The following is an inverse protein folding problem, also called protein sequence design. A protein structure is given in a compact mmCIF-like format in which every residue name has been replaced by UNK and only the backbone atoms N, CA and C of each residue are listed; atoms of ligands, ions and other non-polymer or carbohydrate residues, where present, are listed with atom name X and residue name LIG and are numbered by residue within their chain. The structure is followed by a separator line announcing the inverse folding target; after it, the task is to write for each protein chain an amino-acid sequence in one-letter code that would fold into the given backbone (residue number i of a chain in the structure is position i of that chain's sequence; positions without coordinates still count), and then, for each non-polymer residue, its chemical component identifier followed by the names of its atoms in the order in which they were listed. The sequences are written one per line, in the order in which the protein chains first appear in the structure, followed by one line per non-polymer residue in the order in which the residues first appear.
data_IF_681086015834
#
_entry.id   IF_681086015834
#
_cell.length_a   1.000
_cell.length_b   1.000
_cell.length_c   1.000
_cell.angle_alpha   90.00
_cell.angle_beta   90.00
_cell.angle_gamma   90.00
#
_symmetry.space_group_name_H-M   'P 1'
#
loop_
_entity.id
_entity.type
_entity.pdbx_description
1 polymer ?
#
# COMPACT_ATOMS: atom_id res chain seq x y z
N UNK A 1 -34.20 -16.34 -23.12
CA UNK A 1 -33.59 -15.65 -22.74
C UNK A 1 -32.34 -16.26 -21.79
N UNK A 2 -30.95 -16.42 -21.56
CA UNK A 2 -30.58 -17.52 -21.26
C UNK A 2 -29.69 -16.64 -19.64
N UNK A 3 -29.97 -17.66 -18.82
CA UNK A 3 -29.61 -17.32 -17.59
C UNK A 3 -28.54 -16.99 -17.64
N UNK A 4 -28.64 -15.78 -16.78
CA UNK A 4 -27.42 -15.08 -16.46
C UNK A 4 -26.64 -15.87 -15.41
N UNK A 5 -25.78 -16.46 -15.69
CA UNK A 5 -24.79 -17.17 -14.61
C UNK A 5 -23.98 -15.95 -13.50
N UNK A 6 -24.77 -16.74 -12.13
CA UNK A 6 -23.87 -15.85 -11.42
C UNK A 6 -22.34 -16.12 -11.35
N UNK A 7 -21.48 -15.56 -11.31
CA UNK A 7 -20.15 -15.57 -10.90
C UNK A 7 -20.00 -16.29 -9.63
N UNK A 8 -18.69 -17.10 -10.01
CA UNK A 8 -18.16 -17.90 -8.52
C UNK A 8 -17.65 -16.91 -7.45
N UNK A 9 -16.92 -17.44 -5.95
CA UNK A 9 -16.49 -16.56 -5.45
C UNK A 9 -15.05 -16.58 -6.00
N UNK A 10 -14.72 -17.83 -6.87
CA UNK A 10 -13.30 -17.55 -6.72
C UNK A 10 -12.97 -17.31 -8.54
N UNK A 11 -14.17 -16.96 -9.43
CA UNK A 11 -14.20 -15.56 -10.33
C UNK A 11 -14.06 -14.21 -9.74
N UNK A 12 -15.00 -14.64 -8.67
CA UNK A 12 -14.93 -12.71 -7.79
C UNK A 12 -13.28 -12.30 -7.77
N UNK A 13 -13.24 -13.66 -6.89
CA UNK A 13 -11.66 -13.13 -6.06
C UNK A 13 -10.54 -12.78 -7.04
N UNK A 14 -10.57 -13.48 -8.23
CA UNK A 14 -9.66 -12.97 -9.54
C UNK A 14 -9.87 -11.21 -10.03
N UNK A 15 -10.77 -11.14 -9.78
CA UNK A 15 -11.04 -10.22 -10.21
C UNK A 15 -11.04 -9.07 -9.47
N UNK A 16 -11.22 -9.01 -8.05
CA UNK A 16 -11.21 -8.67 -6.99
C UNK A 16 -9.56 -8.20 -6.57
N UNK A 17 -8.81 -9.17 -7.03
CA UNK A 17 -7.11 -9.01 -6.91
C UNK A 17 -6.41 -8.13 -8.43
N UNK A 18 -7.04 -8.50 -9.38
CA UNK A 18 -6.32 -7.10 -10.09
C UNK A 18 -7.05 -5.96 -10.32
N UNK A 19 -8.34 -6.09 -9.42
CA UNK A 19 -8.94 -4.47 -9.78
C UNK A 19 -8.45 -3.72 -7.88
N UNK A 20 -8.09 -4.36 -7.17
CA UNK A 20 -7.42 -3.92 -5.57
C UNK A 20 -5.24 -3.51 -5.63
N UNK A 21 -4.67 -4.68 -6.61
CA UNK A 21 -3.71 -4.52 -6.77
C UNK A 21 -3.20 -3.51 -7.90
N UNK A 22 -3.82 -3.34 -8.93
CA UNK A 22 -4.09 -2.91 -10.19
C UNK A 22 -4.31 -1.19 -10.01
N UNK A 23 -5.67 -1.23 -9.42
CA UNK A 23 -6.78 0.07 -9.20
C UNK A 23 -6.55 1.07 -8.68
N UNK A 24 -5.58 0.89 -7.72
CA UNK A 24 -4.88 2.15 -6.48
C UNK A 24 -4.40 3.44 -7.26
N UNK A 25 -3.82 3.10 -8.43
CA UNK A 25 -3.74 5.07 -9.48
C UNK A 25 -4.24 5.36 -10.35
N UNK A 26 -5.30 3.90 -10.34
CA UNK A 26 -6.23 4.66 -11.59
C UNK A 26 -7.75 4.37 -11.15
N UNK A 27 -8.21 3.83 -10.29
CA UNK A 27 -9.87 3.48 -9.95
C UNK A 27 -9.66 4.68 -8.55
N UNK A 28 -8.93 5.29 -8.15
CA UNK A 28 -9.07 6.18 -6.47
C UNK A 28 -9.98 4.94 -5.62
N UNK A 29 -10.36 5.98 -5.11
CA UNK A 29 -11.55 5.71 -3.83
C UNK A 29 -12.56 4.20 -3.71
N UNK A 30 -12.43 3.95 -4.90
CA UNK A 30 -13.21 2.22 -5.58
C UNK A 30 -12.02 1.37 -5.22
N UNK A 31 -10.98 1.31 -4.96
CA UNK A 31 -9.75 0.25 -4.42
C UNK A 31 -10.32 0.10 -2.97
N UNK A 32 -10.79 1.36 -2.39
CA UNK A 32 -11.19 1.86 -1.06
C UNK A 32 -12.64 0.84 -0.63
N UNK A 33 -13.54 1.44 -1.61
CA UNK A 33 -15.03 0.77 -1.67
C UNK A 33 -15.06 -0.77 -1.77
N UNK A 34 -14.14 -1.48 -2.82
CA UNK A 34 -14.07 -2.97 -2.91
C UNK A 34 -13.40 -3.60 -1.32
N UNK A 35 -12.22 -3.06 -0.99
CA UNK A 35 -11.50 -3.06 0.12
C UNK A 35 -12.34 -3.67 1.63
N UNK A 36 -12.90 -2.39 1.68
CA UNK A 36 -14.17 -2.11 2.87
C UNK A 36 -15.33 -3.00 2.86
N UNK A 37 -15.98 -3.02 1.22
CA UNK A 37 -17.20 -3.85 0.95
C UNK A 37 -16.63 -5.27 1.29
N UNK A 38 -15.56 -5.69 0.76
CA UNK A 38 -15.12 -7.36 1.48
C UNK A 38 -15.39 -8.11 2.63
N UNK A 39 -15.17 -6.49 4.26
CA UNK A 39 -15.82 -7.34 5.10
C UNK A 39 -17.07 -7.93 5.21
N UNK A 40 -18.08 -6.77 5.25
CA UNK A 40 -19.36 -7.42 4.85
C UNK A 40 -19.86 -9.09 4.51
N UNK A 41 -19.46 -8.83 3.03
CA UNK A 41 -19.45 -10.08 2.67
C UNK A 41 -18.56 -11.04 2.89
N UNK A 42 -17.16 -10.97 3.51
CA UNK A 42 -16.83 -11.98 4.10
C UNK A 42 -17.32 -12.33 5.68
N UNK A 43 -17.91 -11.40 6.12
CA UNK A 43 -18.75 -12.01 7.50
C UNK A 43 -19.91 -12.40 7.30
N UNK A 44 -20.23 -12.16 6.20
CA UNK A 44 -21.85 -13.11 5.78
C UNK A 44 -21.08 -14.65 5.60
N UNK A 45 -20.25 -14.34 4.65
CA UNK A 45 -19.74 -15.72 4.10
C UNK A 45 -18.96 -16.29 5.01
N UNK A 46 -18.47 -15.92 6.29
CA UNK A 46 -18.22 -16.64 7.17
C UNK A 46 -19.02 -17.38 8.32
N UNK A 47 -20.44 -16.75 8.25
CA UNK A 47 -21.39 -16.81 9.29
C UNK A 47 -22.03 -18.21 8.27
N UNK A 48 -21.97 -18.00 7.03
CA UNK A 48 -22.30 -19.03 6.38
C UNK A 48 -21.53 -20.59 6.60
N UNK A 49 -20.79 -20.65 7.27
CA UNK A 49 -19.26 -21.54 7.02
C UNK A 49 -18.97 -21.73 6.04
N UNK A 50 -19.11 -20.72 4.84
CA UNK A 50 -18.45 -20.84 3.28
C UNK A 50 -16.85 -20.08 3.27
N UNK A 51 -16.24 -19.78 4.25
CA UNK A 51 -15.16 -19.09 4.01
C UNK A 51 -14.28 -19.48 5.76
N UNK A 52 -12.91 -19.55 5.41
CA UNK A 52 -12.94 -20.01 7.21
C UNK A 52 -11.93 -19.54 7.57
N UNK A 53 -11.65 -19.16 8.93
CA UNK A 53 -10.23 -17.85 9.72
C UNK A 53 -9.10 -18.63 9.17
N UNK A 54 -7.83 -18.76 8.77
CA UNK A 54 -6.95 -19.43 8.73
C UNK A 54 -6.12 -19.46 9.56
N UNK A 55 -5.97 -20.76 9.66
CA UNK A 55 -5.17 -21.81 10.45
C UNK A 55 -3.62 -21.55 10.86
N UNK A 56 -3.27 -21.21 10.08
CA UNK A 56 -1.86 -20.79 9.60
C UNK A 56 -1.05 -20.09 10.82
N UNK A 57 -0.29 -20.49 11.32
CA UNK A 57 0.44 -19.53 12.66
C UNK A 57 1.08 -18.58 12.01
N UNK A 58 1.53 -18.90 10.56
CA UNK A 58 2.06 -17.29 10.03
C UNK A 58 1.05 -16.36 10.13
N UNK A 59 0.14 -16.61 9.20
CA UNK A 59 -1.29 -15.63 9.10
C UNK A 59 -2.10 -15.10 9.99
N UNK A 60 -1.90 -15.84 10.96
CA UNK A 60 -2.75 -15.54 12.35
C UNK A 60 -1.34 -14.56 12.87
N UNK A 61 -0.24 -14.54 12.91
CA UNK A 61 0.30 -14.05 13.72
C UNK A 61 0.60 -12.27 13.04
N UNK A 62 0.79 -12.67 11.18
CA UNK A 62 0.45 -11.37 10.73
C UNK A 62 -0.60 -10.64 10.99
N UNK A 63 -1.96 -11.41 10.98
CA UNK A 63 -3.13 -10.42 11.15
C UNK A 63 -3.36 -10.29 12.55
N UNK A 64 -2.59 -11.15 13.68
CA UNK A 64 -2.53 -10.04 14.85
C UNK A 64 -1.64 -8.59 14.88
N UNK A 65 -0.88 -8.33 13.89
CA UNK A 65 -0.08 -7.04 13.68
C UNK A 65 -1.35 -6.00 13.16
N UNK A 66 -1.74 -6.09 12.29
CA UNK A 66 -3.19 -5.52 11.94
C UNK A 66 -3.93 -5.35 13.32
N UNK A 67 -4.23 -6.54 13.75
CA UNK A 67 -5.46 -6.36 15.12
C UNK A 67 -4.81 -5.13 16.15
N UNK A 68 -3.79 -5.27 16.09
CA UNK A 68 -2.80 -4.57 17.53
C UNK A 68 -2.94 -2.97 16.88
N UNK A 69 -3.04 -3.15 15.97
CA UNK A 69 -2.94 -1.37 15.29
C UNK A 69 -4.66 -0.84 15.26
N UNK A 70 -5.27 -1.88 15.04
CA UNK A 70 -6.96 -0.92 15.51
C UNK A 70 -7.22 -1.23 16.45
N UNK A 71 -6.73 -1.94 17.46
CA UNK A 71 -6.65 -1.78 18.92
C UNK A 71 -6.22 -0.42 19.64
N UNK A 72 -4.72 -0.73 19.41
CA UNK A 72 -4.52 0.71 19.38
C UNK A 72 -5.10 2.14 18.97
N UNK A 73 -5.39 2.29 18.27
CA UNK A 73 -6.13 3.52 17.78
C UNK A 73 -7.81 3.51 18.16
N UNK A 74 -8.24 2.29 18.63
CA UNK A 74 -9.41 1.99 19.10
C UNK A 74 -9.35 2.63 20.82
N UNK A 75 -8.46 2.48 21.40
CA UNK A 75 -8.10 2.60 22.77
C UNK A 75 -7.57 3.59 23.01
N UNK A 76 -6.61 4.58 21.74
CA UNK A 76 -6.33 6.25 22.16
C UNK A 76 -7.61 6.59 21.82
N UNK A 77 -8.84 6.53 20.69
CA UNK A 77 -9.88 7.17 21.03
C UNK A 77 -10.95 6.97 22.16
N UNK A 78 -10.79 5.64 22.69
CA UNK A 78 -11.58 5.69 24.24
C UNK A 78 -11.57 6.55 25.08
N UNK A 79 -9.63 6.59 24.72
CA UNK A 79 -9.05 7.34 26.37
C UNK A 79 -9.38 9.06 26.39
N UNK A 80 -9.43 9.49 24.71
CA UNK A 80 -9.97 10.67 24.28
C UNK A 80 -11.24 11.44 24.56
N UNK A 81 -12.38 10.28 24.04
CA UNK A 81 -13.49 10.13 24.18
C UNK A 81 -14.11 11.39 24.21
N UNK A 82 -15.02 12.28 23.45
CA UNK A 82 -15.36 13.47 24.34
C UNK A 82 -16.57 13.44 23.42
N UNK A 83 -16.99 12.50 22.13
CA UNK A 83 -18.67 12.20 21.63
C UNK A 83 -18.59 11.22 20.46
N UNK A 84 -19.37 11.21 20.12
CA UNK A 84 -20.13 9.76 19.28
C UNK A 84 -18.96 10.18 17.97
N UNK A 85 -18.94 11.54 17.06
CA UNK A 85 -17.93 11.24 15.98
C UNK A 85 -16.76 11.18 15.93
N UNK A 86 -16.05 11.06 17.38
CA UNK A 86 -14.48 10.27 17.74
C UNK A 86 -14.62 8.87 17.24
N UNK A 87 -15.87 7.93 17.73
CA UNK A 87 -16.12 6.61 17.31
C UNK A 87 -15.82 6.67 15.77
N UNK A 88 -16.42 7.21 14.98
CA UNK A 88 -16.62 6.85 13.29
C UNK A 88 -15.04 7.60 13.07
N UNK A 89 -14.43 8.89 13.42
CA UNK A 89 -12.97 8.92 13.15
C UNK A 89 -11.85 7.78 13.09
N UNK A 90 -12.01 7.38 14.67
CA UNK A 90 -10.93 6.64 15.54
C UNK A 90 -11.08 4.99 14.98
N UNK A 91 -12.54 4.84 15.12
CA UNK A 91 -13.31 3.27 14.87
C UNK A 91 -13.64 3.29 13.59
N UNK A 92 -14.46 4.15 13.27
CA UNK A 92 -14.87 3.44 12.12
C UNK A 92 -13.82 3.39 10.82
N UNK A 93 -12.71 4.46 10.62
CA UNK A 93 -11.79 4.69 9.75
C UNK A 93 -10.91 3.50 9.44
N UNK A 94 -10.74 3.12 11.22
CA UNK A 94 -9.25 2.08 10.99
C UNK A 94 -9.80 0.32 10.68
N UNK A 95 -11.48 0.25 10.72
CA UNK A 95 -12.36 -1.21 10.77
C UNK A 95 -11.36 -1.71 9.32
N UNK A 96 -11.26 -1.18 8.05
CA UNK A 96 -10.19 -2.04 7.38
C UNK A 96 -9.21 -2.75 7.85
N UNK A 97 -8.70 -2.67 8.69
CA UNK A 97 -7.42 -3.51 9.39
C UNK A 97 -7.80 -4.65 10.52
N UNK A 98 -9.14 -4.94 10.65
CA UNK A 98 -9.80 -6.14 11.03
C UNK A 98 -9.85 -7.18 10.05
N UNK A 99 -10.07 -6.53 8.48
CA UNK A 99 -10.55 -7.16 7.80
C UNK A 99 -9.47 -8.57 7.22
N UNK A 100 -8.10 -8.02 7.35
CA UNK A 100 -7.20 -8.75 7.23
C UNK A 100 -7.64 -10.45 7.19
N UNK A 101 -7.62 -10.76 8.28
CA UNK A 101 -7.96 -12.31 8.29
C UNK A 101 -9.21 -13.18 7.78
N UNK A 102 -10.00 -12.04 7.41
CA UNK A 102 -11.64 -12.96 6.42
C UNK A 102 -11.47 -12.47 5.00
N UNK A 103 -10.59 -11.57 4.90
CA UNK A 103 -10.32 -11.46 3.34
C UNK A 103 -9.03 -12.21 2.91
N UNK A 104 -8.45 -12.37 3.68
CA UNK A 104 -7.66 -13.96 3.48
C UNK A 104 -8.44 -15.22 3.30
N UNK A 105 -8.97 -15.25 3.98
CA UNK A 105 -10.16 -16.81 4.37
C UNK A 105 -10.69 -16.60 3.11
N UNK A 106 -11.38 -15.55 2.74
CA UNK A 106 -12.08 -15.84 1.47
C UNK A 106 -11.30 -15.57 0.07
N UNK A 107 -9.72 -15.22 0.13
CA UNK A 107 -8.94 -15.39 -1.01
C UNK A 107 -8.37 -16.92 -0.95
N UNK A 108 -8.08 -17.57 -0.23
CA UNK A 108 -7.94 -18.81 0.17
C UNK A 108 -8.53 -19.72 -0.93
N UNK A 109 -10.05 -19.16 -1.24
CA UNK A 109 -11.05 -20.16 -2.00
C UNK A 109 -10.27 -20.32 -3.37
N UNK A 110 -9.60 -19.37 -3.76
CA UNK A 110 -8.56 -19.24 -4.94
C UNK A 110 -7.24 -19.55 -5.38
N UNK A 111 -7.00 -20.56 -6.01
CA UNK A 111 -5.51 -21.09 -6.11
C UNK A 111 -4.70 -20.07 -6.22
N UNK A 112 -3.33 -20.10 -5.48
CA UNK A 112 -2.13 -19.94 -5.08
C UNK A 112 -1.90 -18.59 -6.93
N UNK A 113 -1.37 -19.91 -7.77
CA UNK A 113 -1.32 -19.50 -8.76
C UNK A 113 -2.18 -18.51 -9.98
N UNK A 114 -3.44 -19.15 -9.81
CA UNK A 114 -4.75 -17.74 -10.36
C UNK A 114 -4.59 -16.78 -9.47
N UNK A 115 -4.21 -16.31 -8.26
CA UNK A 115 -4.00 -15.24 -7.49
C UNK A 115 -2.65 -14.64 -8.14
N UNK A 116 -1.81 -15.39 -8.05
CA UNK A 116 -0.29 -14.46 -8.49
C UNK A 116 -0.76 -13.86 -10.23
N UNK A 117 -1.20 -14.57 -11.20
CA UNK A 117 -1.63 -14.61 -12.16
C UNK A 117 -2.36 -13.54 -12.53
N UNK A 118 -3.54 -13.15 -11.30
CA UNK A 118 -4.62 -12.06 -11.53
C UNK A 118 -3.66 -10.67 -10.83
N UNK A 119 -3.08 -11.36 -9.92
CA UNK A 119 -2.06 -9.90 -9.17
C UNK A 119 -1.44 -9.38 -10.44
N UNK A 120 -0.60 -10.08 -11.23
CA UNK A 120 0.40 -9.86 -12.19
C UNK A 120 -0.57 -8.79 -13.35
N UNK A 121 -1.82 -9.70 -13.54
CA UNK A 121 -2.50 -8.89 -14.53
C UNK A 121 -2.64 -7.12 -14.27
N UNK A 122 -3.11 -6.93 -12.57
CA UNK A 122 -3.39 -6.23 -11.93
C UNK A 122 -2.60 -4.95 -12.10
N UNK A 123 -1.43 -5.69 -11.59
CA UNK A 123 -0.26 -4.79 -11.51
C UNK A 123 0.01 -4.09 -12.81
N UNK A 124 0.17 -4.77 -13.77
CA UNK A 124 0.71 -4.52 -15.68
C UNK A 124 -0.74 -3.38 -15.71
N UNK A 125 -1.91 -3.62 -15.86
CA UNK A 125 -2.68 -2.83 -16.44
C UNK A 125 -2.71 -1.69 -15.60
N UNK A 126 -2.53 -2.05 -13.82
CA UNK A 126 -2.65 -0.65 -13.37
C UNK A 126 -1.70 0.42 -13.34
N UNK A 127 -0.63 -0.18 -13.65
CA UNK A 127 0.78 0.54 -14.27
C UNK A 127 0.85 1.48 -15.58
N UNK A 128 0.16 0.53 -17.00
CA UNK A 128 -0.34 1.35 -17.60
C UNK A 128 -1.09 2.58 -17.41
N UNK A 129 -2.47 2.31 -17.30
CA UNK A 129 -3.16 3.25 -16.74
C UNK A 129 -3.14 4.46 -15.91
N UNK A 130 -1.84 4.43 -14.76
CA UNK A 130 -1.03 5.38 -14.06
C UNK A 130 -0.44 6.22 -14.98
N UNK A 131 0.86 5.47 -15.45
CA UNK A 131 1.01 6.48 -16.76
C UNK A 131 0.00 7.05 -17.87
N UNK A 132 -0.98 6.12 -18.61
CA UNK A 132 -1.92 7.47 -18.68
C UNK A 132 -2.09 8.27 -18.55
N UNK A 133 -3.02 8.24 -17.22
CA UNK A 133 -3.51 8.84 -16.42
C UNK A 133 -2.83 10.51 -16.23
N UNK A 134 -1.41 10.25 -16.15
CA UNK A 134 -0.25 11.40 -15.47
C UNK A 134 0.03 11.92 -17.46
N UNK A 135 0.13 11.40 -18.05
CA UNK A 135 0.10 11.75 -19.34
C UNK A 135 -0.82 12.93 -19.46
N UNK A 136 -2.14 12.16 -19.26
CA UNK A 136 -3.12 12.80 -20.07
C UNK A 136 -3.45 14.48 -19.15
N UNK A 137 -3.19 14.09 -17.97
CA UNK A 137 -3.35 15.49 -17.04
C UNK A 137 -2.42 16.45 -16.77
N UNK A 138 -0.65 15.86 -17.03
CA UNK A 138 -0.13 16.86 -17.43
C UNK A 138 -0.25 17.74 -18.81
N UNK A 139 0.21 16.71 -19.89
CA UNK A 139 0.36 17.17 -21.28
C UNK A 139 -1.33 17.89 -22.04
N UNK A 140 -2.30 16.95 -21.33
CA UNK A 140 -3.43 17.40 -22.46
C UNK A 140 -4.52 18.69 -21.23
N UNK A 141 -4.64 18.26 -20.08
CA UNK A 141 -5.25 19.19 -19.14
C UNK A 141 -4.83 20.27 -18.65
N UNK A 142 -3.07 20.93 -18.72
CA UNK A 142 -2.42 21.73 -18.02
C UNK A 142 -2.20 21.38 -16.64
N UNK A 143 -2.67 20.12 -15.92
CA UNK A 143 -2.14 19.58 -14.82
C UNK A 143 -1.06 20.29 -14.10
N UNK A 144 -1.03 20.96 -13.26
CA UNK A 144 0.40 21.15 -12.21
C UNK A 144 1.38 19.95 -11.97
N UNK A 145 0.43 19.23 -11.49
CA UNK A 145 0.92 17.71 -11.09
C UNK A 145 -0.11 16.59 -10.98
N UNK A 146 0.36 15.10 -11.55
CA UNK A 146 -0.67 13.96 -11.59
C UNK A 146 -0.95 13.87 -10.43
N UNK A 147 -2.09 13.27 -10.40
CA UNK A 147 -2.96 13.07 -8.98
C UNK A 147 -3.87 11.71 -9.52
N UNK A 148 -4.71 11.60 -10.45
CA UNK A 148 -4.91 10.37 -11.13
C UNK A 148 -6.54 10.30 -10.46
N UNK A 149 -7.31 9.08 -10.56
CA UNK A 149 -8.36 9.26 -9.71
C UNK A 149 -7.90 9.44 -8.11
N UNK A 150 -7.08 9.42 -7.54
CA UNK A 150 -6.93 9.11 -6.30
C UNK A 150 -7.28 11.02 -5.84
N UNK A 151 -7.22 12.29 -6.99
CA UNK A 151 -7.33 13.26 -6.62
C UNK A 151 -6.48 13.92 -5.84
N UNK A 152 -5.17 13.27 -5.59
CA UNK A 152 -4.69 13.80 -5.06
C UNK A 152 -2.78 13.49 -5.02
N UNK A 153 -1.64 14.10 -5.70
CA UNK A 153 -0.51 13.47 -5.76
C UNK A 153 0.39 12.61 -4.79
N UNK A 154 -0.01 12.75 -3.63
CA UNK A 154 0.47 11.88 -2.86
C UNK A 154 0.20 10.20 -2.83
N UNK A 155 -0.72 10.02 -2.48
CA UNK A 155 -1.63 8.57 -2.84
C UNK A 155 -1.14 7.97 -4.05
N UNK A 156 -1.20 8.94 -5.01
CA UNK A 156 -1.05 8.25 -6.39
C UNK A 156 0.03 7.66 -6.81
N UNK A 157 0.86 8.80 -6.06
CA UNK A 157 2.77 8.52 -6.21
C UNK A 157 3.06 7.14 -5.62
N UNK A 158 2.45 6.81 -4.53
CA UNK A 158 2.75 6.08 -3.38
C UNK A 158 2.63 4.57 -4.08
N UNK A 159 1.39 4.75 -4.94
CA UNK A 159 0.59 3.26 -5.44
C UNK A 159 1.46 3.19 -6.64
N UNK A 160 2.04 3.99 -7.71
CA UNK A 160 2.95 4.29 -8.82
C UNK A 160 4.46 3.53 -8.73
N UNK A 161 4.66 3.65 -7.45
CA UNK A 161 6.09 3.41 -6.91
C UNK A 161 6.11 1.86 -6.64
N UNK A 162 5.01 1.72 -5.77
CA UNK A 162 4.77 -0.13 -5.28
C UNK A 162 4.32 -0.79 -6.83
N UNK A 163 3.43 -0.19 -7.90
CA UNK A 163 3.43 -0.88 -9.31
C UNK A 163 4.50 -0.74 -10.02
N UNK A 164 5.43 0.24 -10.08
CA UNK A 164 6.72 -0.01 -10.57
C UNK A 164 7.76 -1.19 -10.16
N UNK A 165 7.78 -1.14 -8.96
CA UNK A 165 8.69 -2.15 -8.05
C UNK A 165 8.20 -3.47 -8.03
N UNK A 166 6.21 -3.95 -8.01
CA UNK A 166 5.56 -4.81 -8.88
C UNK A 166 6.06 -5.14 -10.15
N UNK A 167 5.79 -4.32 -11.43
CA UNK A 167 6.11 -4.76 -12.80
C UNK A 167 7.52 -4.97 -13.14
N UNK A 168 8.22 -4.76 -12.38
CA UNK A 168 9.89 -4.76 -12.29
C UNK A 168 9.90 -6.38 -12.00
N UNK A 169 9.45 -6.78 -10.92
CA UNK A 169 9.46 -8.05 -10.42
C UNK A 169 9.12 -9.08 -11.18
N UNK A 170 7.65 -8.95 -11.93
CA UNK A 170 7.22 -9.76 -13.08
C UNK A 170 7.99 -9.85 -14.16
N UNK A 171 8.57 -8.34 -14.59
CA UNK A 171 9.68 -8.51 -15.61
C UNK A 171 10.74 -9.84 -15.09
N UNK A 172 11.21 -9.71 -13.74
CA UNK A 172 11.92 -10.44 -13.27
C UNK A 172 11.94 -12.31 -13.80
N UNK A 173 10.76 -12.69 -13.32
CA UNK A 173 10.27 -13.69 -13.04
C UNK A 173 9.48 -14.44 -14.15
N UNK A 174 8.84 -12.84 -15.13
CA UNK A 174 8.71 -13.84 -16.32
C UNK A 174 9.06 -13.80 -17.75
N UNK A 175 9.06 -14.30 -18.71
CA UNK A 175 9.60 -14.45 -20.00
C UNK A 175 8.18 -14.17 -21.00
N UNK A 176 9.04 -13.81 -22.19
CA UNK A 176 8.04 -13.32 -23.54
C UNK A 176 7.40 -12.40 -23.43
N UNK A 177 6.17 -12.45 -23.89
CA UNK A 177 5.06 -11.28 -23.56
C UNK A 177 4.71 -10.69 -22.50
N UNK A 178 4.25 -11.63 -21.53
CA UNK A 178 4.60 -11.34 -20.00
C UNK A 178 5.15 -10.18 -19.67
N UNK A 179 6.66 -10.54 -19.57
CA UNK A 179 8.22 -9.70 -19.52
C UNK A 179 7.70 -8.36 -20.36
N UNK A 180 7.24 -8.56 -21.99
CA UNK A 180 7.37 -7.03 -22.71
C UNK A 180 6.72 -6.20 -21.58
N UNK A 181 5.43 -6.64 -21.41
CA UNK A 181 3.54 -5.98 -20.75
C UNK A 181 4.67 -5.25 -19.28
N UNK A 182 5.32 -6.27 -18.48
CA UNK A 182 5.43 -5.71 -17.64
C UNK A 182 7.21 -4.70 -17.42
N UNK A 183 7.71 -4.44 -18.11
CA UNK A 183 8.65 -3.55 -18.56
C UNK A 183 7.91 -2.58 -19.05
N UNK A 184 7.06 -2.42 -20.07
CA UNK A 184 5.96 -1.45 -20.20
C UNK A 184 5.37 -0.54 -19.53
N UNK A 185 5.16 -1.33 -18.45
CA UNK A 185 4.04 -1.13 -17.57
C UNK A 185 4.98 -0.44 -16.37
N UNK A 186 6.04 -0.92 -16.12
CA UNK A 186 7.50 -0.57 -15.08
C UNK A 186 7.52 1.31 -15.30
N UNK A 187 7.99 0.95 -16.69
CA UNK A 187 8.19 2.36 -17.32
C UNK A 187 7.22 3.31 -17.18
N UNK A 188 5.97 2.89 -17.38
CA UNK A 188 4.61 4.29 -17.74
C UNK A 188 4.27 4.28 -16.40
N UNK A 189 4.38 3.52 -15.06
CA UNK A 189 4.50 3.60 -13.34
C UNK A 189 5.71 4.45 -13.08
N UNK A 190 6.98 4.32 -13.88
CA UNK A 190 8.07 5.73 -13.57
C UNK A 190 7.95 6.75 -13.69
N UNK A 191 6.78 7.05 -15.10
CA UNK A 191 6.63 8.54 -15.72
C UNK A 191 5.41 8.47 -14.43
N UNK A 192 4.85 7.83 -14.39
CA UNK A 192 3.53 8.30 -13.59
C UNK A 192 3.94 9.18 -12.02
N UNK A 193 4.99 8.22 -11.71
CA UNK A 193 5.96 8.58 -10.18
C UNK A 193 6.46 10.22 -10.26
N UNK A 194 7.18 10.12 -11.51
CA UNK A 194 7.70 11.49 -11.93
C UNK A 194 6.92 12.69 -11.98
N UNK A 195 5.85 12.53 -12.92
CA UNK A 195 4.89 13.53 -13.13
C UNK A 195 4.01 13.97 -12.05
N UNK A 196 3.91 12.77 -11.11
CA UNK A 196 3.38 13.35 -9.69
C UNK A 196 3.64 14.32 -8.76
N UNK A 197 4.97 14.78 -9.06
CA UNK A 197 5.97 15.70 -8.29
C UNK A 197 6.40 15.16 -6.86
N UNK A 198 5.91 14.04 -6.54
CA UNK A 198 6.35 13.51 -5.11
C UNK A 198 7.67 12.98 -5.11
N UNK A 199 8.53 14.04 -5.18
CA UNK A 199 10.40 13.67 -5.04
C UNK A 199 10.55 12.61 -3.75
N UNK A 200 9.85 12.59 -2.88
CA UNK A 200 9.86 11.55 -1.23
C UNK A 200 10.08 10.34 -2.04
N UNK A 201 9.46 10.47 -3.18
CA UNK A 201 9.18 8.83 -3.88
C UNK A 201 10.45 8.27 -5.19
N UNK A 202 10.52 8.92 -5.61
CA UNK A 202 11.47 9.13 -6.78
C UNK A 202 12.52 8.21 -6.65
N UNK A 203 13.44 7.53 -4.95
CA UNK A 203 14.54 7.02 -4.52
C UNK A 203 14.00 5.33 -4.68
N UNK A 204 12.37 5.01 -5.06
CA UNK A 204 12.35 3.86 -5.22
C UNK A 204 12.41 3.60 -6.70
N UNK A 205 12.78 4.07 -7.85
CA UNK A 205 13.24 4.19 -8.82
C UNK A 205 14.36 2.96 -9.31
N UNK A 206 14.94 3.56 -8.01
CA UNK A 206 16.45 2.80 -7.83
C UNK A 206 16.24 1.88 -6.86
N UNK A 207 15.53 1.98 -5.35
CA UNK A 207 15.59 1.11 -4.80
C UNK A 207 14.87 -0.17 -4.70
N UNK A 208 13.78 -0.58 -5.39
CA UNK A 208 12.75 -1.62 -6.28
C UNK A 208 14.22 -1.96 -6.83
N UNK A 209 14.23 -1.85 -8.04
CA UNK A 209 15.53 -2.79 -8.57
C UNK A 209 16.84 -3.39 -7.83
N UNK A 210 17.31 -2.44 -6.77
CA UNK A 210 18.08 -2.93 -6.31
C UNK A 210 17.88 -3.72 -5.16
N UNK A 211 16.92 -3.90 -4.56
CA UNK A 211 16.53 -4.81 -3.44
C UNK A 211 15.72 -6.26 -3.77
N UNK A 212 14.86 -6.08 -5.18
CA UNK A 212 14.85 -7.13 -6.44
C UNK A 212 16.18 -7.98 -6.50
N UNK A 213 16.70 -7.22 -6.70
CA UNK A 213 18.30 -7.66 -6.84
C UNK A 213 19.06 -8.32 -5.61
N UNK A 214 18.91 -8.05 -4.96
CA UNK A 214 19.29 -8.77 -3.78
C UNK A 214 18.55 -9.40 -2.88
N UNK A 215 17.16 -9.64 -3.07
CA UNK A 215 16.18 -10.66 -2.70
C UNK A 215 16.21 -11.91 -3.18
N UNK A 216 16.63 -12.25 -5.10
CA UNK A 216 16.07 -12.73 -5.43
C UNK A 216 17.92 -13.79 -5.83
N UNK A 217 18.61 -13.24 -5.12
CA UNK A 217 20.47 -13.30 -5.14
C UNK A 217 20.73 -13.27 -6.79
N UNK A 218 19.87 -11.80 -7.93
CA UNK A 218 19.88 -12.33 -8.80
C UNK A 218 20.24 -10.86 -9.72
N UNK A 219 21.91 -11.13 -9.60
CA UNK A 219 22.94 -10.53 -10.14
C UNK A 219 23.56 -11.24 -11.28
N UNK A 220 22.62 -11.84 -12.35
CA UNK A 220 23.05 -12.44 -13.37
C UNK A 220 23.92 -11.64 -14.14
N UNK A 221 25.16 -12.43 -14.86
CA UNK A 221 25.77 -11.58 -15.70
C UNK A 221 25.16 -10.79 -16.71
N UNK A 222 24.03 -11.68 -16.94
CA UNK A 222 23.24 -11.60 -18.39
C UNK A 222 22.44 -9.68 -18.00
N UNK A 223 22.32 -9.41 -17.14
CA UNK A 223 21.95 -8.24 -16.85
C UNK A 223 23.00 -6.74 -17.28
N UNK A 224 24.00 -7.45 -17.26
CA UNK A 224 25.11 -6.57 -17.87
C UNK A 224 25.59 -7.01 -19.50
N UNK A 225 24.39 -7.12 -20.40
CA UNK A 225 24.64 -6.84 -21.80
C UNK A 225 24.56 -5.97 -22.14
N UNK A 226 25.48 -5.52 -23.36
CA UNK A 226 25.39 -4.16 -24.00
C UNK A 226 23.86 -4.00 -24.43
N UNK A 227 22.91 -4.82 -24.35
CA UNK A 227 21.78 -5.22 -24.98
C UNK A 227 20.81 -4.01 -24.11
N UNK A 228 20.67 -5.04 -22.90
CA UNK A 228 20.12 -4.49 -21.42
C UNK A 228 20.63 -3.12 -21.13
N UNK A 229 21.91 -2.97 -20.82
CA UNK A 229 22.66 -0.85 -20.76
C UNK A 229 21.47 -0.37 -21.70
N UNK A 230 21.78 -0.52 -22.93
CA UNK A 230 21.21 0.23 -23.75
C UNK A 230 19.45 0.21 -23.58
N UNK A 231 19.06 -0.54 -23.42
CA UNK A 231 17.23 -0.40 -23.02
C UNK A 231 17.11 0.13 -22.31
N UNK A 232 18.25 0.03 -20.69
CA UNK A 232 18.10 0.58 -19.52
C UNK A 232 18.04 2.50 -20.21
N UNK A 233 19.18 2.86 -20.79
CA UNK A 233 19.99 4.37 -20.86
C UNK A 233 18.25 4.57 -21.62
N UNK A 234 17.85 3.84 -22.74
CA UNK A 234 16.95 4.44 -23.47
C UNK A 234 15.39 4.62 -22.91
N UNK A 235 15.16 3.68 -21.90
CA UNK A 235 14.29 3.85 -20.47
C UNK A 235 14.48 4.89 -20.13
N UNK A 236 15.57 5.40 -19.71
CA UNK A 236 16.29 6.65 -18.54
C UNK A 236 15.99 7.90 -19.29
N UNK A 237 16.23 8.09 -20.94
CA UNK A 237 16.33 9.34 -21.62
C UNK A 237 14.65 9.07 -21.61
N UNK A 238 13.82 8.22 -21.89
CA UNK A 238 12.48 8.49 -22.05
C UNK A 238 11.56 9.12 -20.74
N UNK A 239 12.59 8.31 -19.42
CA UNK A 239 11.43 9.06 -18.23
C UNK A 239 12.10 10.44 -17.77
N UNK A 240 13.50 10.46 -17.90
CA UNK A 240 13.88 11.76 -18.15
C UNK A 240 13.45 13.06 -19.00
N UNK A 241 12.87 13.04 -20.44
CA UNK A 241 12.62 13.95 -21.27
C UNK A 241 11.14 13.73 -21.05
N UNK A 242 10.31 12.70 -20.73
CA UNK A 242 9.36 13.36 -19.86
C UNK A 242 9.05 14.43 -18.56
N UNK A 243 9.84 13.72 -17.93
CA UNK A 243 9.93 14.03 -16.50
C UNK A 243 10.89 15.77 -15.97
N UNK A 244 11.31 15.94 -17.22
CA UNK A 244 12.42 17.39 -17.39
C UNK A 244 12.10 18.45 -16.26
N UNK A 245 10.94 19.04 -17.16
CA UNK A 245 10.15 20.41 -16.59
C UNK A 245 9.98 20.04 -14.81
N UNK A 246 9.29 18.70 -14.63
CA UNK A 246 8.73 18.61 -13.42
C UNK A 246 10.18 18.52 -12.69
N UNK A 247 10.98 17.71 -12.83
CA UNK A 247 12.19 17.48 -12.07
C UNK A 247 12.68 18.71 -11.66
N UNK A 248 13.32 19.82 -12.94
CA UNK A 248 14.00 20.94 -12.35
C UNK A 248 12.68 22.11 -11.12
N UNK A 249 11.72 21.80 -12.04
CA UNK A 249 10.60 22.78 -10.83
C UNK A 249 10.76 22.25 -9.39
N UNK A 250 10.54 21.09 -9.31
CA UNK A 250 10.59 20.75 -8.03
C UNK A 250 11.87 20.52 -7.08
N UNK A 251 13.26 20.16 -8.21
CA UNK A 251 14.31 20.75 -7.88
C UNK A 251 14.70 22.21 -6.97
N UNK A 252 14.64 22.95 -7.66
CA UNK A 252 14.33 24.87 -8.15
C UNK A 252 13.18 24.95 -6.63
N UNK A 253 12.36 24.44 -6.98
CA UNK A 253 11.18 24.58 -5.65
C UNK A 253 12.16 24.18 -4.11
N UNK A 254 12.56 23.13 -3.81
CA UNK A 254 12.99 22.93 -2.80
C UNK A 254 14.88 23.78 -2.48
N UNK A 255 15.72 24.32 -3.46
CA UNK A 255 16.22 24.93 -2.84
C UNK A 255 16.06 26.26 -2.70
N UNK A 256 14.91 27.02 -3.29
CA UNK A 256 14.05 28.23 -2.67
C UNK A 256 13.44 27.81 -1.41
N UNK A 257 12.88 26.83 -1.12
CA UNK A 257 12.41 26.19 0.46
C UNK A 257 13.45 26.76 1.30
N UNK A 258 14.38 26.10 1.03
CA UNK A 258 15.66 25.84 2.03
C UNK A 258 16.34 27.42 2.11
N UNK A 259 16.58 28.33 1.02
CA UNK A 259 16.72 30.02 1.01
C UNK A 259 16.02 30.55 2.16
N UNK A 260 14.42 30.45 1.85
CA UNK A 260 13.33 30.82 2.68
C UNK A 260 13.85 30.89 4.25
N UNK A 261 14.08 29.01 4.71
CA UNK A 261 13.92 28.53 6.03
C UNK A 261 15.11 29.73 6.53
N UNK A 262 16.45 29.62 5.83
CA UNK A 262 18.00 30.01 6.48
C UNK A 262 17.72 31.39 6.40
N UNK A 263 16.65 32.58 5.64
CA UNK A 263 16.44 33.63 5.61
C UNK A 263 15.25 34.22 6.70
N UNK A 264 14.95 33.07 7.78
CA UNK A 264 14.05 33.32 8.84
C UNK A 264 12.25 32.75 8.27
N UNK A 265 12.52 32.81 7.02
CA UNK A 265 10.97 32.63 6.16
C UNK A 265 10.53 31.22 6.26
N UNK A 266 9.24 31.02 6.79
CA UNK A 266 8.87 29.81 7.23
C UNK A 266 7.36 29.63 5.96
N UNK A 267 7.60 30.84 5.51
CA UNK A 267 6.01 30.40 4.89
C UNK A 267 5.89 29.89 3.57
N UNK A 268 7.08 28.28 3.43
CA UNK A 268 6.70 27.56 2.37
C UNK A 268 6.76 26.15 3.05
N UNK A 269 6.90 24.95 2.05
CA UNK A 269 6.45 23.51 2.26
C UNK A 269 7.23 22.79 2.98
N UNK A 270 8.49 23.48 3.76
CA UNK A 270 9.70 23.05 4.66
C UNK A 270 9.36 23.42 5.74
N UNK A 271 9.13 24.87 5.79
CA UNK A 271 8.77 25.58 7.22
C UNK A 271 7.78 25.11 7.84
N UNK A 272 6.55 25.31 6.96
CA UNK A 272 5.09 24.38 7.78
C UNK A 272 5.74 23.11 8.61
N UNK A 273 6.53 22.01 7.64
CA UNK A 273 7.40 20.89 8.36
C UNK A 273 7.65 21.08 9.46
N UNK A 274 8.87 21.71 9.90
CA UNK A 274 9.72 22.09 10.85
C UNK A 274 8.70 22.61 11.77
N UNK A 275 7.63 23.47 11.66
CA UNK A 275 6.57 23.82 12.85
C UNK A 275 5.39 22.76 12.93
N UNK A 276 4.88 21.78 12.46
CA UNK A 276 4.45 21.01 12.86
C UNK A 276 4.61 19.90 13.46
N UNK A 277 6.71 19.51 13.21
CA UNK A 277 6.97 18.37 13.66
C UNK A 277 7.72 19.08 15.14
N UNK A 278 7.79 20.42 15.48
CA UNK A 278 7.62 20.98 16.77
C UNK A 278 6.64 21.16 17.71
N UNK A 279 5.44 21.19 16.99
CA UNK A 279 4.30 20.98 17.50
C UNK A 279 3.86 19.34 17.70
N UNK A 280 4.51 18.33 17.02
CA UNK A 280 4.20 17.18 17.20
C UNK A 280 4.94 16.77 18.44
N UNK A 281 6.09 17.27 18.40
CA UNK A 281 6.79 16.65 19.92
C UNK A 281 6.42 17.33 20.78
N UNK A 282 5.42 18.23 20.82
CA UNK A 282 5.47 18.70 22.07
C UNK A 282 3.93 18.22 22.46
N UNK A 283 3.20 18.02 22.00
CA UNK A 283 1.91 17.08 21.79
C UNK A 283 2.17 15.85 22.15
N UNK A 284 3.28 14.72 21.75
CA UNK A 284 3.86 13.49 22.06
C UNK A 284 4.88 13.76 24.01
N UNK A 285 5.16 14.73 24.29
CA UNK A 285 5.26 15.04 25.53
C UNK A 285 4.21 15.33 26.54
N UNK A 286 3.09 15.84 26.10
CA UNK A 286 2.02 16.12 26.78
C UNK A 286 0.90 14.67 27.02
N UNK A 287 1.26 13.76 26.09
CA UNK A 287 0.44 12.11 25.79
C UNK A 287 0.95 11.55 25.48
N UNK A 288 2.29 11.10 26.02
CA UNK A 288 3.13 9.73 24.96
C UNK A 288 2.84 8.64 25.42
N UNK A 289 1.54 8.00 25.96
CA UNK A 289 1.25 6.69 25.83
C UNK A 289 0.13 6.32 25.17
N UNK A 290 -0.87 7.44 24.93
CA UNK A 290 -2.31 6.66 24.14
C UNK A 290 -2.43 8.07 22.81
N UNK A 291 -1.42 9.32 22.85
CA UNK A 291 -1.63 10.32 22.28
C UNK A 291 -2.65 11.09 22.21
N UNK A 292 -2.93 11.97 21.69
CA UNK A 292 -4.07 12.72 21.45
C UNK A 292 -5.25 12.33 21.17
N UNK A 293 -5.44 10.87 20.18
CA UNK A 293 -6.81 10.76 19.80
C UNK A 293 -7.00 11.32 18.10
N UNK A 294 -7.01 9.85 17.35
CA UNK A 294 -7.63 9.86 15.99
C UNK A 294 -8.08 11.08 15.29
N UNK A 295 -8.95 11.80 16.26
CA UNK A 295 -9.96 12.76 16.02
C UNK A 295 -9.44 14.13 16.32
N UNK A 296 -8.62 14.37 17.10
CA UNK A 296 -8.24 15.33 18.29
C UNK A 296 -7.12 16.06 17.55
N UNK A 297 -6.32 14.86 16.86
CA UNK A 297 -4.74 14.65 16.46
C UNK A 297 -4.65 16.53 15.55
N UNK A 298 -5.72 16.52 14.51
CA UNK A 298 -5.33 17.44 13.70
C UNK A 298 -5.79 19.07 14.83
N UNK A 299 -6.72 19.02 15.28
CA UNK A 299 -6.91 20.24 16.25
C UNK A 299 -6.39 20.69 17.17
N UNK A 300 -5.65 19.57 18.14
CA UNK A 300 -4.47 19.80 18.64
C UNK A 300 -2.96 20.14 18.26
N UNK A 301 -2.85 20.06 16.85
CA UNK A 301 -1.90 20.81 16.08
C UNK A 301 -2.11 22.04 16.05
N UNK A 302 -3.36 22.17 15.32
CA UNK A 302 -3.40 23.76 15.54
C UNK A 302 -3.38 24.80 17.18
N UNK A 303 -3.54 23.99 17.39
CA UNK A 303 -3.54 24.46 19.23
C UNK A 303 -2.46 24.70 19.56
N UNK A 304 -1.73 23.81 19.46
CA UNK A 304 -0.13 23.64 19.72
C UNK A 304 1.04 24.95 19.08
N UNK A 305 0.31 25.04 17.49
CA UNK A 305 0.83 25.97 16.85
C UNK A 305 0.50 27.54 17.20
N UNK A 306 -0.71 28.03 17.94
CA UNK A 306 -1.45 28.92 17.78
C UNK A 306 -0.87 29.60 19.22
N UNK A 307 -0.37 28.42 20.14
CA UNK A 307 0.18 28.71 21.68
C UNK A 307 1.44 28.94 21.26
N UNK A 308 2.35 28.68 20.57
CA UNK A 308 3.83 29.57 19.81
C UNK A 308 3.46 30.52 19.35
N UNK A 309 2.41 31.36 19.02
CA UNK A 309 2.45 32.79 18.34
C UNK A 309 2.99 32.43 16.53
N UNK A 310 2.39 31.26 16.10
CA UNK A 310 3.02 30.44 15.09
C UNK A 310 1.38 30.98 13.70
N UNK A 311 2.07 31.14 12.69
CA UNK A 311 0.61 31.27 11.80
C UNK A 311 0.03 29.66 11.34
N UNK A 312 -1.28 29.61 10.86
CA UNK A 312 -1.69 28.65 11.19
C UNK A 312 -0.98 27.52 10.61
N UNK A 313 -1.14 26.30 11.24
CA UNK A 313 -0.54 24.69 10.10
C UNK A 313 -1.46 24.73 9.35
N UNK A 314 -1.55 24.59 7.81
CA UNK A 314 -2.31 24.20 7.34
C UNK A 314 -2.53 22.58 6.94
N UNK A 315 -1.81 21.91 7.26
CA UNK A 315 -1.84 20.43 6.77
C UNK A 315 -2.57 19.79 8.10
N UNK A 316 -3.11 18.48 7.82
CA UNK A 316 -3.94 17.59 8.90
C UNK A 316 -3.03 16.65 9.85
N UNK A 317 -1.73 16.40 9.40
CA UNK A 317 -0.77 15.16 10.19
C UNK A 317 0.63 15.65 10.04
N UNK A 318 1.36 15.18 10.90
CA UNK A 318 2.75 15.23 11.17
C UNK A 318 3.36 15.38 9.95
N UNK A 319 3.11 14.73 8.59
CA UNK A 319 3.66 14.79 7.48
C UNK A 319 5.15 13.74 7.52
N UNK A 320 4.77 12.66 8.94
CA UNK A 320 6.08 11.82 8.96
C UNK A 320 5.46 11.07 9.93
N UNK A 321 5.64 9.25 9.32
CA UNK A 321 4.83 7.79 9.79
C UNK A 321 5.47 7.92 11.47
N UNK A 322 6.44 8.26 12.13
CA UNK A 322 6.62 7.97 13.17
C UNK A 322 6.29 9.14 14.43
N UNK A 323 6.50 10.43 13.88
CA UNK A 323 5.53 11.68 14.54
C UNK A 323 4.35 11.76 14.25
N UNK A 324 3.00 11.47 13.23
CA UNK A 324 2.33 10.80 13.60
C UNK A 324 1.40 10.02 14.55
N UNK A 325 2.25 8.67 14.18
CA UNK A 325 2.04 7.65 14.97
C UNK A 325 1.70 7.72 16.73
N UNK A 326 2.73 8.34 17.03
CA UNK A 326 3.18 8.74 17.96
C UNK A 326 2.20 10.35 18.46
N UNK A 327 2.11 10.86 18.06
CA UNK A 327 1.38 12.52 18.23
C UNK A 327 0.07 11.50 18.52
N UNK A 328 -0.83 10.78 17.24
CA UNK A 328 -1.74 10.61 17.38
C UNK A 328 -2.12 9.44 18.25
N UNK A 329 -1.50 8.67 18.15
CA UNK A 329 -2.22 7.18 19.37
C UNK A 329 -1.07 6.47 20.48
N UNK A 330 0.15 7.50 20.25
CA UNK A 330 1.29 7.41 21.58
C UNK A 330 1.99 6.25 21.40
N UNK A 331 2.64 5.44 22.59
CA UNK A 331 3.66 4.76 22.11
C UNK A 331 3.06 3.42 22.09
N UNK A 332 1.42 2.94 22.05
CA UNK A 332 0.97 1.69 21.62
C UNK A 332 0.80 1.97 20.09
N UNK A 333 0.03 3.04 19.13
CA UNK A 333 0.06 3.08 17.88
C UNK A 333 1.42 3.52 17.77
N UNK A 334 2.71 3.74 17.96
CA UNK A 334 3.91 3.37 17.14
C UNK A 334 4.19 2.10 17.31
N UNK A 335 4.06 1.39 18.10
CA UNK A 335 4.31 -0.13 18.18
C UNK A 335 4.35 -0.81 16.95
N UNK A 336 2.23 -0.65 17.23
CA UNK A 336 1.52 -1.17 16.42
C UNK A 336 1.94 -1.21 14.47
N UNK A 337 2.39 0.46 14.52
CA UNK A 337 2.73 0.52 12.94
C UNK A 337 3.83 -0.16 12.59
N UNK A 338 5.04 -0.51 13.74
CA UNK A 338 5.95 -0.39 13.69
C UNK A 338 5.81 -2.47 13.04
N UNK A 339 5.09 -2.89 14.12
CA UNK A 339 4.45 -4.10 13.76
C UNK A 339 4.15 -5.07 12.43
N UNK A 340 3.22 -3.64 12.18
CA UNK A 340 2.62 -3.60 10.89
C UNK A 340 3.78 -3.62 9.74
N UNK A 341 4.56 -3.38 9.67
CA UNK A 341 6.23 -3.71 8.70
C UNK A 341 7.32 -5.04 9.35
N UNK A 342 7.01 -5.30 9.97
CA UNK A 342 8.08 -5.83 10.33
C UNK A 342 7.57 -7.51 10.71
N UNK A 343 6.19 -7.66 11.20
CA UNK A 343 5.78 -8.86 11.80
C UNK A 343 5.59 -9.40 9.94
N UNK A 344 4.91 -8.89 9.24
CA UNK A 344 4.88 -10.01 8.24
C UNK A 344 6.25 -10.15 7.39
N UNK A 345 7.34 -9.25 7.55
CA UNK A 345 8.47 -9.59 6.64
C UNK A 345 9.22 -10.53 7.31
N UNK A 346 9.36 -10.13 8.89
CA UNK A 346 10.23 -11.34 9.93
C UNK A 346 9.22 -12.65 9.66
N UNK A 347 7.80 -12.73 9.92
CA UNK A 347 7.25 -14.44 9.65
C UNK A 347 7.68 -14.97 8.13
N UNK A 348 6.93 -14.20 7.32
CA UNK A 348 7.23 -14.94 5.83
C UNK A 348 8.53 -15.10 5.50
N UNK A 349 9.62 -13.97 6.17
CA UNK A 349 11.10 -14.59 6.14
C UNK A 349 11.43 -15.73 6.56
N UNK A 350 11.73 -16.00 7.50
CA UNK A 350 11.42 -17.41 8.36
C UNK A 350 10.48 -18.71 7.86
N UNK A 351 9.49 -18.40 6.67
CA UNK A 351 9.18 -19.60 6.21
C UNK A 351 9.90 -20.51 5.50
N UNK A 352 9.33 -21.43 5.07
CA UNK A 352 9.96 -22.60 3.82
C UNK A 352 8.85 -21.60 2.54
N UNK A 353 9.56 -21.51 1.42
CA UNK A 353 9.08 -20.91 0.31
C UNK A 353 9.19 -21.56 -0.81
N UNK A 354 8.32 -21.86 -1.44
CA UNK A 354 8.54 -22.73 -3.08
C UNK A 354 8.91 -20.95 -3.63
N UNK A 355 8.49 -21.62 -5.17
CA UNK A 355 8.56 -20.11 -6.26
C UNK A 355 7.44 -18.98 -6.17
N UNK A 356 6.50 -19.40 -5.68
CA UNK A 356 4.99 -18.69 -5.46
C UNK A 356 5.32 -17.90 -4.25
N UNK A 357 5.76 -18.36 -3.12
CA UNK A 357 6.15 -17.82 -1.66
C UNK A 357 6.92 -17.12 -2.09
N UNK A 358 8.07 -17.48 -2.32
CA UNK A 358 9.08 -16.37 -3.08
C UNK A 358 8.72 -14.98 -3.74
N UNK A 359 7.83 -14.84 -4.76
CA UNK A 359 7.30 -13.81 -5.03
C UNK A 359 6.27 -12.81 -4.51
N UNK A 360 5.56 -13.83 -3.30
CA UNK A 360 4.62 -13.31 -2.44
C UNK A 360 5.39 -12.18 -1.32
N UNK A 361 6.47 -12.98 -0.72
CA UNK A 361 7.37 -12.77 -0.05
C UNK A 361 8.24 -11.21 -0.63
N UNK A 362 8.49 -11.25 -1.38
CA UNK A 362 9.58 -10.04 -2.58
C UNK A 362 8.00 -8.74 -2.26
N UNK A 363 6.53 -9.52 -3.24
CA UNK A 363 5.98 -8.70 -3.17
C UNK A 363 5.68 -7.43 -1.37
N UNK A 364 5.94 -8.13 -0.62
CA UNK A 364 5.46 -7.66 0.68
C UNK A 364 6.48 -6.59 1.35
N UNK A 365 7.73 -6.91 0.73
CA UNK A 365 8.97 -6.38 1.00
C UNK A 365 8.92 -4.99 -0.07
N UNK A 366 8.87 -4.99 -1.24
CA UNK A 366 8.68 -3.80 -1.91
C UNK A 366 7.08 -2.66 -1.62
N UNK A 367 6.24 -3.62 -1.16
CA UNK A 367 5.35 -2.40 -0.23
C UNK A 367 5.77 -1.91 1.10
N UNK A 368 6.15 -2.34 1.83
CA UNK A 368 6.75 -2.10 3.06
C UNK A 368 7.96 -1.19 2.87
N UNK A 369 8.96 -1.15 1.71
CA UNK A 369 9.82 -0.50 1.74
C UNK A 369 9.66 1.05 1.23
N UNK A 370 7.98 0.67 0.22
CA UNK A 370 7.67 2.41 -0.71
C UNK A 370 6.99 2.70 0.75
N UNK A 371 6.13 2.06 1.80
CA UNK A 371 5.58 2.54 2.79
C UNK A 371 6.46 3.44 3.76
N UNK A 372 7.76 3.00 3.88
CA UNK A 372 8.59 3.68 4.84
C UNK A 372 9.48 4.28 3.87
N UNK A 373 9.85 4.64 2.60
CA UNK A 373 10.37 5.55 2.02
C UNK A 373 9.11 6.92 1.88
N UNK A 374 7.92 6.55 1.94
CA UNK A 374 7.33 7.55 1.75
C UNK A 374 6.99 8.33 3.09
N UNK A 375 6.93 7.53 4.13
CA UNK A 375 6.96 7.39 5.85
C UNK A 375 7.93 8.23 6.59
N UNK A 376 8.84 8.24 5.56
CA UNK A 376 9.93 9.30 6.47
C UNK A 376 9.78 10.77 6.24
N UNK A 377 8.86 11.19 5.37
CA UNK A 377 8.76 12.42 4.81
C UNK A 377 7.24 12.80 4.60
N UNK A 378 6.27 11.77 4.92
CA UNK A 378 4.95 11.78 4.71
C UNK A 378 4.20 10.76 5.07
N UNK A 379 2.73 10.80 5.07
CA UNK A 379 2.18 9.78 5.98
C UNK A 379 1.88 8.68 5.16
N UNK A 380 1.61 7.56 6.02
CA UNK A 380 1.43 5.84 4.79
C UNK A 380 0.17 5.17 5.25
N UNK A 381 -0.19 6.31 6.16
CA UNK A 381 -1.68 5.53 6.90
C UNK A 381 -2.74 6.79 7.15
N UNK A 382 -3.77 6.11 7.06
CA UNK A 382 -4.90 7.30 7.13
C UNK A 382 -5.63 7.61 6.31
N UNK A 383 -4.98 7.03 4.65
CA UNK A 383 -6.06 7.73 3.26
C UNK A 383 -6.22 6.01 2.73
N UNK A 384 -7.65 5.90 2.48
CA UNK A 384 -8.40 4.86 2.37
C UNK A 384 -8.09 4.64 1.22
N UNK A 385 -7.46 4.84 0.34
CA UNK A 385 -6.93 4.26 -0.70
C UNK A 385 -5.62 3.50 -0.44
N UNK A 386 -4.82 3.90 0.19
CA UNK A 386 -3.52 3.66 0.56
C UNK A 386 -3.40 2.18 1.63
N UNK A 387 -4.65 2.47 2.82
CA UNK A 387 -4.17 2.01 3.63
C UNK A 387 -4.94 0.30 2.74
N UNK A 388 -6.22 0.31 2.09
CA UNK A 388 -6.68 -0.73 1.51
C UNK A 388 -5.80 -1.59 0.38
N UNK A 389 -4.67 -0.58 -0.24
CA UNK A 389 -3.82 -0.78 -1.01
C UNK A 389 -2.67 -1.71 -0.30
N UNK A 390 -2.06 -1.32 0.44
CA UNK A 390 -0.92 -1.98 1.58
C UNK A 390 -1.73 -3.36 2.04
N UNK A 391 -2.70 -3.29 2.82
CA UNK A 391 -3.96 -4.39 3.39
C UNK A 391 -4.18 -5.31 2.05
N UNK A 392 -4.26 -5.53 1.63
CA UNK A 392 -4.53 -6.40 0.35
C UNK A 392 -3.31 -6.95 -0.83
N UNK A 393 -2.39 -6.09 -0.78
CA UNK A 393 -1.06 -6.20 -1.11
C UNK A 393 -0.45 -7.32 0.35
N UNK A 394 -0.54 -7.04 1.26
CA UNK A 394 0.33 -7.75 3.00
C UNK A 394 -0.55 -8.80 2.93
N UNK A 395 -2.14 -9.29 2.32
CA UNK A 395 -3.01 -10.36 2.34
C UNK A 395 -2.57 -11.27 0.91
N UNK A 396 -2.25 -10.13 0.11
CA UNK A 396 -2.18 -11.46 -1.13
C UNK A 396 -0.60 -11.66 -0.86
N UNK A 397 0.72 -11.09 -0.89
CA UNK A 397 1.96 -11.52 -0.44
C UNK A 397 1.71 -12.64 0.62
N UNK A 398 1.21 -12.44 1.50
CA UNK A 398 1.10 -13.49 2.72
C UNK A 398 0.20 -14.98 1.90
N UNK A 399 -0.81 -14.80 1.42
CA UNK A 399 -1.34 -16.17 0.71
C UNK A 399 -0.24 -16.99 -0.17
N UNK A 400 0.60 -15.37 -0.78
CA UNK A 400 0.77 -16.21 -2.00
C UNK A 400 2.48 -17.36 -0.92
N UNK A 401 2.73 -16.87 0.27
CA UNK A 401 3.38 -17.09 1.10
C UNK A 401 3.24 -18.92 2.22
N UNK A 402 1.66 -18.48 2.45
CA UNK A 402 1.60 -19.64 3.48
C UNK A 402 0.22 -19.97 3.02
N UNK A 403 -0.06 -19.88 1.72
CA UNK A 403 -1.43 -20.95 1.25
C UNK A 403 -1.09 -22.03 0.91
N UNK A 404 -2.00 -22.84 0.74
CA UNK A 404 -1.42 -24.39 0.39
C UNK A 404 -0.48 -24.72 -1.49
N UNK A 405 -0.13 -25.61 -1.13
CA UNK A 405 0.68 -25.74 -2.65
C UNK A 405 -0.22 -26.54 -3.42
N UNK A 406 -0.46 -27.27 -3.12
CA UNK A 406 -1.43 -28.84 -3.99
C UNK A 406 -2.81 -28.51 -3.76
N UNK A 407 -3.70 -28.60 -2.98
CA UNK A 407 -5.14 -28.30 -2.65
C UNK A 407 -5.67 -27.45 -2.02
N UNK A 408 -6.71 -26.66 -2.83
CA UNK A 408 -7.31 -25.40 -2.05
C UNK A 408 -8.15 -26.11 -0.77
N UNK A 409 -8.35 -25.19 -0.10
CA UNK A 409 -9.08 -26.10 1.32
C UNK A 409 -10.71 -25.60 0.77
N UNK A 410 -10.54 -25.96 -0.42
CA UNK A 410 -12.07 -26.07 -0.77
C UNK A 410 -13.12 -27.47 -1.42
N UNK A 411 -14.07 -27.67 -1.19
CA UNK A 411 -14.94 -28.73 -1.53
C UNK A 411 -15.47 -27.86 -2.82
N UNK A 412 -15.73 -28.47 -3.95
CA UNK A 412 -16.29 -28.27 -5.35
C UNK A 412 -17.65 -28.65 -5.07
N UNK A 413 -18.10 -27.36 -5.42
CA UNK A 413 -19.65 -27.65 -5.86
C UNK A 413 -20.32 -28.25 -6.61
N UNK A 414 -21.55 -28.84 -7.41
CA UNK A 414 -22.20 -29.27 -8.40
C UNK A 414 -22.43 -27.86 -9.78
N UNK A 415 -22.09 -27.07 -9.07
CA UNK A 415 -22.36 -25.35 -9.81
C UNK A 415 -21.18 -24.88 -10.08
N UNK A 416 -19.75 -25.13 -9.84
CA UNK A 416 -18.62 -25.47 -10.14
C UNK A 416 -18.08 -24.30 -8.86
N UNK A 417 -18.78 -23.84 -7.66
CA UNK A 417 -18.29 -22.80 -6.77
C UNK A 417 -17.59 -23.97 -5.86
N UNK A 418 -16.91 -22.98 -4.93
CA UNK A 418 -15.98 -23.32 -4.19
C UNK A 418 -16.17 -23.13 -2.86
N UNK A 419 -16.14 -23.82 -1.68
CA UNK A 419 -16.41 -23.26 -0.26
C UNK A 419 -15.62 -24.31 0.85
N UNK A 420 -15.33 -23.35 1.71
CA UNK A 420 -14.48 -24.14 2.42
C UNK A 420 -14.28 -25.43 3.48
N UNK A 421 -13.30 -26.44 3.53
CA UNK A 421 -13.50 -27.68 3.88
C UNK A 421 -13.08 -27.42 5.56
N UNK A 422 -13.88 -27.46 6.54
CA UNK A 422 -13.97 -27.70 7.85
C UNK A 422 -13.29 -28.81 8.77
N UNK A 423 -13.15 -29.68 7.90
CA UNK A 423 -12.77 -31.52 8.44
C UNK A 423 -11.70 -32.01 7.20
N UNK A 424 -10.60 -32.08 7.85
CA UNK A 424 -9.81 -33.34 6.45
C UNK A 424 -11.48 -34.60 7.43
N UNK A 425 -11.01 -35.26 5.91
CA UNK A 425 -11.84 -36.62 5.48
C UNK A 425 -11.54 -36.94 6.76
N UNK A 426 -12.32 -37.40 7.83
CA UNK A 426 -11.72 -38.79 8.30
C UNK A 426 -12.00 -39.78 7.60
N UNK A 427 -10.19 -40.67 7.79
CA UNK A 427 -9.87 -41.71 7.53
C UNK A 427 -10.49 -42.91 7.76
N UNK A 428 -11.93 -42.99 6.92
CA UNK A 428 -12.51 -44.20 7.01
C UNK A 428 -11.54 -45.74 7.48
N UNK A 429 -11.09 -46.50 8.94
CA UNK A 429 -10.73 -46.93 9.49
C UNK A 429 -11.91 -47.86 10.31
#
# INVERSE_FOLDING_TARGET
MPAIRRPTLDEINRWFTAAVIGGGAAGGSLVSILYVGALPVGLWRLAQGLIAIPRERGVRIIGMAFLAYFAAETLSTLVNYTGPDDLLQGVGANLPFIAFLIVFGRLSLTPRTDVLRWAEYGSIAGGLAAGLSALVEIFIRGAPRAEGLAGNSGPFALISAALFGFCVAIAIYREGRMRQFAVAAALSAAVALILSGMRSLWPMLVISPLLLAWLLDFVPRAVFTRKTALAVAAAAVVVASLGYSTVETRVMSLVHDFEKVDAGNYDNSLGQRLRVWNAAIELIEKKPVFGQGPAHARAALQAAASERGEKEITFSHAHNLVLNALMRSGVFGLAAVIAMFVVPIWVAGRAEKDELGRIGYTLMVVVCATYLVNGAVNISFGHDIVDSFYLYSMITGAYLVFGPSSTPRYRRLDDGSRVAVDRPASSAG
#
